data_IF_953974127619
#
_entry.id   IF_953974127619
#
_cell.length_a   1.000
_cell.length_b   1.000
_cell.length_c   1.000
_cell.angle_alpha   90.00
_cell.angle_beta   90.00
_cell.angle_gamma   90.00
#
_symmetry.space_group_name_H-M   'P 1'
#
loop_
_entity.id
_entity.type
_entity.pdbx_description
1 polymer ?
#
# COMPACT_ATOMS: atom_id res chain seq x y z
N UNK A 1 8.38 20.85 3.76
CA UNK A 1 9.08 19.89 2.58
C UNK A 1 9.93 18.57 3.68
N UNK A 2 9.44 17.76 3.04
CA UNK A 2 9.87 16.40 4.09
C UNK A 2 10.78 15.16 3.23
N UNK A 3 11.65 15.21 3.04
CA UNK A 3 12.28 14.53 2.65
C UNK A 3 12.28 12.90 2.57
N UNK A 4 12.12 12.46 4.07
CA UNK A 4 11.55 11.01 4.46
C UNK A 4 10.63 10.90 4.13
N UNK A 5 9.27 11.45 3.02
CA UNK A 5 7.86 11.64 3.11
C UNK A 5 6.99 11.31 1.78
N UNK A 6 8.70 11.87 0.77
CA UNK A 6 8.66 12.54 -0.25
C UNK A 6 7.92 10.99 -1.36
N UNK A 7 6.97 10.77 -2.08
CA UNK A 7 7.03 9.73 -2.54
C UNK A 7 6.91 10.57 -4.09
N UNK A 8 7.78 9.82 -5.27
CA UNK A 8 7.92 10.73 -6.14
C UNK A 8 7.39 9.55 -7.12
N UNK A 9 6.99 8.47 -6.80
CA UNK A 9 6.55 7.06 -8.18
C UNK A 9 5.10 7.65 -8.09
N UNK A 10 4.10 7.93 -9.34
CA UNK A 10 3.08 8.45 -9.19
C UNK A 10 2.33 7.39 -9.02
N UNK A 11 2.42 5.78 -9.28
CA UNK A 11 1.77 4.89 -9.04
C UNK A 11 1.57 4.47 -7.62
N UNK A 12 2.58 4.34 -6.81
CA UNK A 12 2.34 4.28 -5.54
C UNK A 12 1.80 5.84 -4.92
N UNK A 13 1.92 6.71 -5.36
CA UNK A 13 1.07 7.78 -4.99
C UNK A 13 -0.97 7.68 -4.72
N UNK A 14 -0.31 6.98 -6.16
CA UNK A 14 -2.04 6.52 -6.54
C UNK A 14 -2.39 5.40 -5.52
N UNK A 15 -1.62 4.56 -5.24
CA UNK A 15 -2.27 3.76 -4.53
C UNK A 15 -2.85 3.81 -3.01
N UNK A 16 -1.61 5.06 -2.00
CA UNK A 16 -1.90 5.46 -0.98
C UNK A 16 -2.89 6.31 -0.75
N UNK A 17 -3.23 7.06 -1.92
CA UNK A 17 -4.45 7.87 -2.24
C UNK A 17 -5.86 6.78 -2.25
N UNK A 18 -5.82 5.87 -3.12
CA UNK A 18 -6.87 4.93 -3.41
C UNK A 18 -7.06 4.47 -1.93
N UNK A 19 -6.16 4.26 -1.14
CA UNK A 19 -6.47 3.64 0.47
C UNK A 19 -7.08 4.61 1.14
N UNK A 20 -6.69 5.88 0.98
CA UNK A 20 -6.91 6.56 2.30
C UNK A 20 -8.27 7.59 2.28
N UNK A 21 -8.47 7.43 0.63
CA UNK A 21 -9.71 7.76 0.38
C UNK A 21 -10.71 7.10 0.50
N UNK A 22 -10.58 5.75 0.76
CA UNK A 22 -11.66 4.19 0.49
C UNK A 22 -11.70 4.39 -0.90
N UNK A 23 -11.56 4.59 -1.72
CA UNK A 23 -12.05 4.52 -2.84
C UNK A 23 -10.80 3.24 -3.71
N UNK A 24 -11.86 2.09 -3.36
CA UNK A 24 -11.99 0.32 -4.20
C UNK A 24 -11.01 0.45 -6.10
N UNK A 25 -11.42 1.53 -6.34
CA UNK A 25 -11.74 1.74 -7.73
C UNK A 25 -10.12 2.26 -8.16
N UNK A 26 -10.17 3.29 -7.59
CA UNK A 26 -8.58 3.93 -7.95
C UNK A 26 -7.29 2.93 -7.24
N UNK A 27 -7.67 2.50 -5.97
CA UNK A 27 -6.22 1.42 -5.42
C UNK A 27 -6.37 0.21 -6.64
N UNK A 28 -7.30 -0.16 -7.40
CA UNK A 28 -7.34 -0.86 -8.40
C UNK A 28 -6.45 -0.62 -9.46
N UNK A 29 -7.38 0.73 -10.25
CA UNK A 29 -6.16 1.05 -11.14
C UNK A 29 -4.91 1.49 -10.85
N UNK A 30 -4.80 1.82 -9.88
CA UNK A 30 -2.92 1.88 -9.83
C UNK A 30 -2.20 0.51 -9.87
N UNK A 31 -2.52 -0.41 -10.17
CA UNK A 31 -1.85 -2.12 -10.12
C UNK A 31 -2.25 -2.36 -11.46
N UNK A 32 -1.11 -3.28 -12.00
CA UNK A 32 -1.39 -3.54 -12.92
C UNK A 32 -2.18 -5.23 -13.20
N UNK A 33 -2.84 -5.78 -14.08
CA UNK A 33 -4.57 -6.32 -13.82
C UNK A 33 -3.98 -8.25 -13.34
N UNK A 34 -2.58 -7.93 -13.19
CA UNK A 34 -2.25 -9.27 -12.79
C UNK A 34 -1.44 -8.96 -11.89
N UNK A 35 -1.70 -8.38 -11.21
CA UNK A 35 -0.61 -7.45 -9.89
C UNK A 35 -0.81 -8.63 -8.18
N UNK A 36 0.34 -8.91 -7.42
CA UNK A 36 0.33 -10.05 -6.77
C UNK A 36 0.80 -9.07 -5.48
N UNK A 37 0.48 -10.15 -4.44
CA UNK A 37 1.04 -9.39 -3.22
C UNK A 37 1.36 -10.40 -2.55
N UNK A 38 1.99 -9.88 -0.92
CA UNK A 38 2.25 -10.72 0.21
C UNK A 38 1.87 -9.94 1.54
N UNK A 39 1.69 -10.82 2.26
CA UNK A 39 1.21 -10.18 3.76
C UNK A 39 2.46 -10.96 4.61
N UNK A 40 3.08 -10.13 5.42
CA UNK A 40 4.37 -11.19 6.36
C UNK A 40 4.68 -12.73 5.47
N UNK A 41 5.06 -12.58 4.10
CA UNK A 41 5.28 -13.33 3.72
C UNK A 41 4.79 -14.41 3.02
N UNK A 42 3.50 -14.13 3.36
CA UNK A 42 2.26 -14.94 2.40
C UNK A 42 1.86 -14.56 1.12
N UNK A 43 2.32 -15.14 0.16
CA UNK A 43 1.04 -14.28 -0.62
C UNK A 43 -0.62 -14.49 -0.59
N UNK A 44 -0.96 -13.61 -0.96
CA UNK A 44 -2.62 -13.35 -0.67
C UNK A 44 -3.03 -13.02 -1.88
N UNK A 45 -4.46 -13.20 -2.33
CA UNK A 45 -5.36 -12.34 -3.25
C UNK A 45 -5.62 -11.07 -2.98
N UNK A 46 -5.50 -10.66 -4.14
CA UNK A 46 -5.40 -9.07 -4.07
C UNK A 46 -6.72 -8.16 -3.79
N UNK A 47 -7.72 -8.97 -4.59
CA UNK A 47 -8.96 -8.37 -4.49
C UNK A 47 -9.48 -8.89 -3.15
N UNK A 48 -9.44 -9.40 -2.33
CA UNK A 48 -10.03 -10.15 -1.55
C UNK A 48 -9.62 -9.80 -0.17
N UNK A 49 -7.74 -9.74 -0.31
CA UNK A 49 -7.16 -8.70 0.92
C UNK A 49 -7.50 -7.69 1.25
N UNK A 50 -7.60 -6.74 0.31
CA UNK A 50 -7.19 -5.63 0.29
C UNK A 50 -9.50 -4.80 0.30
N UNK A 51 -10.15 -6.06 -0.13
CA UNK A 51 -11.71 -5.84 0.20
C UNK A 51 -11.40 -6.38 1.57
N UNK A 52 -11.34 -6.78 2.46
CA UNK A 52 -11.02 -7.14 3.78
C UNK A 52 -10.39 -6.25 4.61
N UNK A 53 -8.98 -5.96 4.32
CA UNK A 53 -7.95 -5.40 5.14
C UNK A 53 -7.64 -3.84 5.20
N UNK A 54 -8.60 -3.20 4.07
CA UNK A 54 -8.68 -2.19 3.78
C UNK A 54 -10.12 -1.62 3.57
N UNK A 55 -10.76 -1.83 2.46
CA UNK A 55 -12.03 -1.25 1.69
C UNK A 55 -12.98 -1.63 3.37
N UNK A 56 -13.22 -2.70 3.66
CA UNK A 56 -14.18 -3.06 4.27
C UNK A 56 -14.07 -2.95 6.22
N UNK A 57 -13.13 -2.55 6.12
CA UNK A 57 -12.38 -2.13 7.51
C UNK A 57 -11.65 -0.96 7.46
N UNK A 58 -12.22 0.01 6.60
CA UNK A 58 -11.99 1.53 6.74
C UNK A 58 -10.41 1.71 6.67
N UNK A 59 -9.54 1.20 6.37
CA UNK A 59 -8.08 1.37 6.51
C UNK A 59 -7.38 2.71 6.15
N UNK A 60 -6.38 2.76 6.71
CA UNK A 60 -5.54 4.19 6.50
C UNK A 60 -4.26 4.19 6.72
N UNK A 61 -3.29 5.02 6.25
CA UNK A 61 -1.93 4.48 6.02
C UNK A 61 -1.11 6.00 5.85
N UNK A 62 -0.58 6.04 6.88
CA UNK A 62 0.14 7.11 6.83
C UNK A 62 1.63 7.27 7.11
N UNK A 63 2.47 7.78 5.87
CA UNK A 63 3.63 7.62 5.63
C UNK A 63 4.66 7.72 6.81
N UNK A 64 5.59 7.46 7.51
CA UNK A 64 6.54 7.59 8.09
C UNK A 64 7.83 8.25 7.86
N UNK A 65 8.18 7.70 6.98
CA UNK A 65 9.61 7.36 6.17
C UNK A 65 9.62 6.65 4.42
N UNK A 66 10.26 7.04 3.54
CA UNK A 66 10.03 6.82 1.85
C UNK A 66 11.48 6.47 1.71
N UNK A 67 12.12 5.50 0.85
CA UNK A 67 13.00 5.32 -0.21
C UNK A 67 12.59 5.14 -1.47
N UNK A 68 13.73 5.82 -2.32
CA UNK A 68 13.36 5.45 -3.31
C UNK A 68 12.15 5.60 -4.29
N UNK A 69 11.60 6.61 -4.16
CA UNK A 69 10.44 7.05 -4.43
C UNK A 69 9.27 7.18 -4.09
N UNK A 70 9.56 5.51 -3.02
CA UNK A 70 8.07 5.56 -1.87
C UNK A 70 7.95 3.90 -2.44
N UNK A 71 9.02 3.52 -3.32
CA UNK A 71 8.88 2.22 -3.60
C UNK A 71 9.27 1.24 -2.58
N UNK A 72 9.94 1.73 -1.12
CA UNK A 72 9.93 1.22 -0.16
C UNK A 72 9.94 2.33 0.81
N UNK A 73 8.67 1.72 1.70
CA UNK A 73 8.31 2.67 3.30
C UNK A 73 8.03 1.89 4.21
N UNK A 74 7.88 2.73 5.53
CA UNK A 74 7.55 2.92 6.58
C UNK A 74 6.51 3.69 7.06
N UNK A 75 5.34 2.92 7.52
CA UNK A 75 3.94 3.43 7.13
C UNK A 75 3.25 2.93 9.14
N UNK A 76 2.70 4.01 9.32
CA UNK A 76 1.72 3.58 10.12
C UNK A 76 0.18 3.27 9.56
N UNK A 77 -0.16 2.08 10.13
CA UNK A 77 -1.08 1.81 9.06
C UNK A 77 -2.46 1.55 10.45
N UNK A 78 -3.87 1.74 10.12
CA UNK A 78 -4.59 1.56 11.03
C UNK A 78 -5.99 0.79 10.06
N UNK A 79 -6.76 0.28 10.59
CA UNK A 79 -8.05 -0.22 10.41
C UNK A 79 -8.65 -0.63 11.01
N UNK A 80 -10.46 -1.30 11.36
CA UNK A 80 -11.04 -1.74 12.21
C UNK A 80 -10.88 -2.59 13.16
N UNK A 81 -10.17 -3.56 12.33
CA UNK A 81 -9.52 -5.14 12.70
C UNK A 81 -8.93 -5.07 13.54
N UNK A 82 -7.64 -4.33 13.48
CA UNK A 82 -6.67 -4.26 13.86
C UNK A 82 -5.78 -3.20 15.07
N UNK A 83 -6.74 -2.40 14.25
CA UNK A 83 -6.27 -1.32 15.44
C UNK A 83 -5.12 -0.87 14.12
N UNK A 84 -4.19 0.19 15.08
CA UNK A 84 -2.99 1.30 14.47
C UNK A 84 -1.84 0.04 14.80
N UNK A 85 -0.92 0.02 13.84
CA UNK A 85 0.34 -0.92 13.72
C UNK A 85 1.42 -0.51 12.73
N UNK A 86 2.60 -0.40 12.76
CA UNK A 86 3.51 0.32 12.40
C UNK A 86 3.86 -1.09 11.08
N UNK A 87 3.95 -0.97 9.91
CA UNK A 87 3.98 -1.38 8.68
C UNK A 87 5.09 -1.29 7.75
N UNK A 88 5.05 -2.70 7.24
CA UNK A 88 6.30 -2.03 6.00
C UNK A 88 5.75 -2.33 4.64
N UNK A 89 6.03 -1.75 3.48
CA UNK A 89 5.52 -1.52 2.26
C UNK A 89 6.56 -1.71 1.15
N UNK A 90 6.73 -2.76 0.35
CA UNK A 90 7.75 -2.48 -0.92
C UNK A 90 7.04 -2.71 -2.29
N UNK A 91 6.83 -1.65 -3.08
CA UNK A 91 6.62 -1.68 -4.32
C UNK A 91 7.18 -1.68 -5.48
N UNK A 92 6.70 -3.02 -6.40
CA UNK A 92 7.44 -3.42 -7.85
C UNK A 92 6.37 -2.66 -8.96
N UNK A 93 7.14 -1.63 -9.85
CA UNK A 93 6.43 -0.58 -10.82
C UNK A 93 7.09 -1.71 -12.48
N UNK A 94 5.91 -1.83 -12.70
CA UNK A 94 6.05 -1.90 -14.41
C UNK A 94 4.96 -1.24 -15.11
N UNK A 95 5.42 -0.67 -16.16
CA UNK A 95 4.18 0.06 -17.18
C UNK A 95 3.97 0.98 -16.72
N UNK A 96 4.66 1.98 -15.53
CA UNK A 96 3.73 2.65 -14.84
C UNK A 96 2.37 2.73 -13.62
N UNK A 97 2.20 1.53 -13.28
CA UNK A 97 1.71 0.74 -12.11
C UNK A 97 2.82 -0.14 -11.80
N UNK A 98 1.69 -0.09 -10.42
CA UNK A 98 2.11 -1.49 -9.30
C UNK A 98 1.88 -2.86 -9.82
N UNK A 99 3.13 -3.49 -9.85
CA UNK A 99 3.01 -5.14 -10.87
C UNK A 99 2.72 -6.06 -8.92
N UNK A 100 3.54 -5.72 -8.16
CA UNK A 100 3.27 -6.16 -6.43
C UNK A 100 3.89 -5.20 -5.62
N UNK A 101 2.88 -5.98 -4.83
CA UNK A 101 3.48 -5.31 -3.63
C UNK A 101 3.45 -6.33 -2.22
N UNK A 102 4.59 -5.91 -1.29
CA UNK A 102 4.67 -6.67 -0.37
C UNK A 102 3.89 -5.94 1.01
N UNK A 103 3.75 -6.37 1.81
CA UNK A 103 3.30 -5.50 3.53
C UNK A 103 3.39 -6.59 4.47
N UNK A 104 3.56 -5.83 5.12
CA UNK A 104 4.15 -7.08 6.80
C UNK A 104 4.15 -5.90 7.79
N UNK A 105 4.56 -6.25 9.23
CA UNK A 105 4.80 -5.55 10.28
C UNK A 105 6.13 -5.42 10.32
N UNK A 106 6.56 -4.26 10.58
CA UNK A 106 7.93 -3.50 10.67
C UNK A 106 8.62 -3.59 11.80
N UNK A 107 7.80 -4.40 12.71
CA UNK A 107 8.95 -4.69 13.77
C UNK A 107 8.45 -3.85 15.27
#
# INVERSE_FOLDING_TARGET
>A
MMPENDISEPAVQALIAGINDGDRRAFLAALTPDATMSDDGTDRDVAEWSDREIFSSHGHLDVISARDGGRSLIASYRNDTWGEMRTRWAFTITNGKVSRFETGQAG
#
